data_IF_040001188822
#
_entry.id   IF_040001188822
#
_cell.length_a   1.000
_cell.length_b   1.000
_cell.length_c   1.000
_cell.angle_alpha   90.00
_cell.angle_beta   90.00
_cell.angle_gamma   90.00
#
_symmetry.space_group_name_H-M   'P 1'
#
loop_
_entity.id
_entity.type
_entity.pdbx_description
1 polymer ?
#
# COMPACT_ATOMS: atom_id res chain seq x y z
N UNK A 1 10.50 20.44 56.72
CA UNK A 1 9.98 19.79 55.67
C UNK A 1 8.97 19.12 55.06
N UNK A 2 7.60 19.29 55.29
CA UNK A 2 6.33 19.10 54.49
C UNK A 2 6.05 19.56 53.44
N UNK A 3 6.76 21.22 53.24
CA UNK A 3 5.57 22.08 52.95
C UNK A 3 5.98 22.05 50.92
N UNK A 4 7.24 21.68 50.87
CA UNK A 4 8.09 22.12 49.52
C UNK A 4 7.21 20.59 48.92
N UNK A 5 6.86 19.33 49.39
CA UNK A 5 6.24 18.33 48.73
C UNK A 5 4.73 18.60 48.29
N UNK A 6 4.00 19.52 49.09
CA UNK A 6 2.80 19.87 48.91
C UNK A 6 2.71 20.76 47.82
N UNK A 7 3.48 21.85 47.80
CA UNK A 7 3.61 22.70 46.48
C UNK A 7 3.99 21.80 45.20
N UNK A 8 4.78 21.26 44.95
CA UNK A 8 5.23 20.28 43.93
C UNK A 8 3.78 19.60 43.35
N UNK A 9 3.13 18.85 44.46
CA UNK A 9 2.21 17.62 43.96
C UNK A 9 0.68 18.81 43.74
N UNK A 10 0.71 19.94 44.13
CA UNK A 10 -0.16 20.63 43.54
C UNK A 10 -0.21 21.09 42.13
N UNK A 11 1.22 21.54 41.42
CA UNK A 11 1.78 22.32 40.71
C UNK A 11 1.69 21.03 39.11
N UNK A 12 1.94 19.86 39.76
CA UNK A 12 1.97 18.82 38.92
C UNK A 12 0.35 18.35 38.72
N UNK A 13 -0.36 18.39 39.66
CA UNK A 13 -2.05 18.49 39.23
C UNK A 13 -2.53 19.54 38.57
N UNK A 14 -1.70 20.29 38.53
CA UNK A 14 -2.69 21.50 37.76
C UNK A 14 -2.06 21.41 36.19
N UNK A 15 -1.02 20.41 35.95
CA UNK A 15 -0.41 20.86 35.00
C UNK A 15 -1.32 19.81 34.03
N UNK A 16 -2.18 18.86 34.51
CA UNK A 16 -3.53 17.98 34.04
C UNK A 16 -4.39 18.42 33.80
N UNK A 17 -4.98 18.52 35.16
CA UNK A 17 -6.65 18.81 35.56
C UNK A 17 -6.72 20.50 34.66
N UNK A 18 -6.19 21.38 34.27
CA UNK A 18 -6.53 22.09 33.49
C UNK A 18 -6.75 22.33 31.65
N UNK A 19 -6.53 21.24 31.58
CA UNK A 19 -6.40 20.66 30.00
C UNK A 19 -7.81 20.15 30.08
N UNK A 20 -7.60 19.05 31.03
CA UNK A 20 -9.15 18.24 31.32
C UNK A 20 -10.79 19.34 31.48
N UNK A 21 -10.22 19.97 32.47
CA UNK A 21 -11.44 21.05 32.94
C UNK A 21 -11.68 21.95 31.29
N UNK A 22 -11.16 22.11 30.64
CA UNK A 22 -11.13 23.10 29.62
C UNK A 22 -12.25 22.00 28.30
N UNK A 23 -11.79 21.02 28.19
CA UNK A 23 -12.27 19.59 27.29
C UNK A 23 -13.21 19.23 28.10
N UNK A 24 -14.20 19.13 29.09
CA UNK A 24 -14.79 18.92 29.90
C UNK A 24 -15.71 20.30 29.60
N UNK A 25 -15.45 21.60 29.68
CA UNK A 25 -16.41 22.55 29.43
C UNK A 25 -16.87 22.74 27.63
N UNK A 26 -15.76 22.12 26.84
CA UNK A 26 -16.17 22.56 25.29
C UNK A 26 -16.76 21.29 25.28
N UNK A 27 -17.16 20.23 26.00
CA UNK A 27 -18.19 19.17 25.58
C UNK A 27 -19.24 19.51 26.58
N UNK A 28 -19.42 20.24 27.88
CA UNK A 28 -20.71 20.83 28.05
C UNK A 28 -21.43 21.58 27.49
N UNK A 29 -20.35 22.80 26.26
CA UNK A 29 -20.83 23.78 25.53
C UNK A 29 -21.38 22.89 24.20
N UNK A 30 -20.70 22.25 23.63
CA UNK A 30 -20.45 21.41 21.89
C UNK A 30 -21.73 20.69 22.32
N UNK A 31 -21.96 20.14 23.12
CA UNK A 31 -22.93 18.76 23.16
C UNK A 31 -24.23 19.27 23.77
N UNK A 32 -24.11 20.58 24.32
CA UNK A 32 -25.48 21.30 24.77
C UNK A 32 -25.78 20.57 26.26
N UNK A 33 -25.00 19.74 26.85
CA UNK A 33 -25.36 19.05 28.58
C UNK A 33 -25.29 20.23 29.74
N UNK A 34 -25.98 19.84 30.34
CA UNK A 34 -25.95 20.26 31.55
C UNK A 34 -24.64 19.50 32.80
N UNK A 35 -24.17 20.38 33.61
CA UNK A 35 -23.02 20.10 34.33
C UNK A 35 -23.71 18.86 35.19
N UNK A 36 -25.23 18.95 35.63
CA UNK A 36 -25.78 17.64 36.16
C UNK A 36 -25.30 16.66 35.48
N UNK A 37 -25.75 16.97 34.46
CA UNK A 37 -26.12 15.49 33.32
C UNK A 37 -24.62 14.82 33.18
N UNK A 38 -23.83 15.53 32.61
CA UNK A 38 -23.03 14.87 33.02
C UNK A 38 -21.76 14.48 34.12
N UNK A 39 -22.08 15.09 35.19
CA UNK A 39 -21.88 14.76 36.70
C UNK A 39 -22.77 13.04 36.76
N UNK A 40 -23.60 13.04 36.77
CA UNK A 40 -24.15 11.63 36.25
C UNK A 40 -23.41 10.47 35.68
N UNK A 41 -23.47 11.01 34.46
CA UNK A 41 -22.90 10.30 33.19
C UNK A 41 -21.22 9.89 33.82
N UNK A 42 -20.68 10.62 34.19
CA UNK A 42 -18.96 10.74 34.88
C UNK A 42 -19.12 9.57 35.86
N UNK A 43 -20.41 9.04 36.69
CA UNK A 43 -20.16 8.88 38.03
C UNK A 43 -19.77 9.72 38.92
N UNK A 44 -20.08 11.05 39.59
CA UNK A 44 -19.16 11.74 40.08
C UNK A 44 -20.24 12.89 40.68
N UNK A 45 -20.03 13.40 42.06
CA UNK A 45 -20.95 13.83 42.61
C UNK A 45 -20.74 15.28 41.90
N UNK A 46 -22.15 16.28 41.54
CA UNK A 46 -21.78 17.54 41.06
C UNK A 46 -20.96 18.39 41.75
N UNK A 47 -20.76 18.67 42.85
CA UNK A 47 -20.26 19.16 43.50
C UNK A 47 -18.90 19.02 43.27
N UNK A 48 -18.43 18.29 43.58
CA UNK A 48 -17.02 17.82 42.44
C UNK A 48 -16.65 18.16 41.26
N UNK A 49 -17.19 18.01 40.70
CA UNK A 49 -17.21 18.61 39.31
C UNK A 49 -17.17 19.64 39.11
N UNK A 50 -18.22 20.61 39.99
CA UNK A 50 -18.20 22.20 39.99
C UNK A 50 -17.00 22.89 40.18
N UNK A 51 -16.77 22.00 41.80
CA UNK A 51 -15.14 22.55 42.33
C UNK A 51 -14.49 22.55 41.20
N UNK A 52 -14.28 21.37 40.77
CA UNK A 52 -13.08 21.12 39.29
C UNK A 52 -13.17 22.03 38.40
N UNK A 53 -14.34 22.08 37.88
CA UNK A 53 -14.14 23.17 36.79
C UNK A 53 -13.79 24.76 36.73
N UNK A 54 -14.09 24.99 38.34
CA UNK A 54 -14.36 26.31 38.86
C UNK A 54 -12.83 26.60 39.32
N UNK A 55 -12.37 25.58 39.85
CA UNK A 55 -10.45 25.71 40.37
C UNK A 55 -9.61 24.33 40.05
N UNK A 56 -9.48 24.43 38.89
CA UNK A 56 -8.38 23.07 38.06
C UNK A 56 -7.24 23.31 38.93
N UNK A 57 -7.55 21.97 39.82
CA UNK A 57 -5.98 21.33 40.53
C UNK A 57 -6.19 21.87 42.52
N UNK A 58 -7.67 22.12 42.90
CA UNK A 58 -8.00 21.88 44.04
C UNK A 58 -8.92 20.89 44.12
N UNK A 59 -9.10 20.36 43.34
CA UNK A 59 -9.70 19.06 43.42
C UNK A 59 -9.42 18.25 42.00
N UNK A 60 -9.03 16.75 42.05
CA UNK A 60 -9.10 16.08 41.09
C UNK A 60 -10.13 14.88 40.69
N UNK A 61 -10.66 14.76 39.67
CA UNK A 61 -11.04 13.78 39.43
C UNK A 61 -10.94 12.62 39.08
N UNK A 62 -11.38 11.50 39.94
CA UNK A 62 -11.41 10.02 40.00
C UNK A 62 -10.95 9.57 38.99
N UNK A 63 -10.09 8.69 38.72
CA UNK A 63 -9.84 7.88 37.30
C UNK A 63 -10.85 7.27 36.54
N UNK A 64 -11.79 6.51 37.11
CA UNK A 64 -12.70 6.45 36.63
C UNK A 64 -13.52 7.29 35.87
N UNK A 65 -13.75 8.90 36.29
CA UNK A 65 -14.92 9.27 35.77
C UNK A 65 -13.78 9.65 34.26
N UNK A 66 -12.45 10.37 34.38
CA UNK A 66 -11.85 10.22 33.47
C UNK A 66 -11.78 9.31 32.30
N UNK A 67 -11.54 7.89 32.82
CA UNK A 67 -11.69 6.95 31.95
C UNK A 67 -12.91 6.66 31.11
N UNK A 68 -14.39 7.02 31.86
CA UNK A 68 -15.32 6.95 31.78
C UNK A 68 -15.41 8.51 30.23
N UNK A 69 -15.08 9.02 30.55
CA UNK A 69 -15.21 10.71 29.61
C UNK A 69 -14.45 10.14 28.40
N UNK A 70 -13.93 9.16 28.42
CA UNK A 70 -12.69 9.15 27.10
C UNK A 70 -13.74 7.80 26.52
N UNK A 71 -14.39 7.39 27.33
CA UNK A 71 -15.12 5.98 26.73
C UNK A 71 -16.30 6.64 26.00
N UNK A 72 -17.05 7.81 26.76
CA UNK A 72 -18.34 8.43 26.17
C UNK A 72 -18.26 9.11 24.96
N UNK A 73 -17.23 10.12 25.34
CA UNK A 73 -16.91 10.70 24.12
C UNK A 73 -15.84 10.53 23.33
N UNK A 74 -15.42 9.36 22.94
CA UNK A 74 -14.90 8.44 22.42
C UNK A 74 -13.40 9.48 22.42
N UNK A 75 -12.74 10.07 23.19
CA UNK A 75 -11.50 10.53 22.84
C UNK A 75 -10.19 9.70 23.74
N UNK A 76 -8.99 10.29 23.35
CA UNK A 76 -7.74 9.64 23.66
C UNK A 76 -7.10 10.21 24.87
N UNK A 77 -6.22 9.90 26.38
CA UNK A 77 -6.35 10.37 27.47
C UNK A 77 -5.19 11.52 27.03
N UNK A 78 -4.29 11.20 25.76
CA UNK A 78 -3.45 12.49 25.02
C UNK A 78 -4.18 13.99 24.77
N UNK A 79 -5.60 13.46 24.18
CA UNK A 79 -6.22 14.29 24.10
C UNK A 79 -6.60 15.31 25.08
N UNK A 80 -6.96 15.10 26.12
CA UNK A 80 -7.35 15.18 27.42
C UNK A 80 -6.41 16.68 27.85
N UNK A 81 -4.96 15.70 27.98
CA UNK A 81 -4.38 16.49 28.78
C UNK A 81 -3.25 17.28 27.56
N UNK A 82 -3.69 17.21 26.55
CA UNK A 82 -3.17 18.35 25.04
C UNK A 82 -3.70 20.07 25.75
N UNK A 83 -3.02 21.04 25.64
CA UNK A 83 -3.14 22.08 25.83
C UNK A 83 -4.19 23.21 24.77
N UNK A 84 -4.01 22.39 23.28
CA UNK A 84 -3.97 22.39 21.62
C UNK A 84 -5.33 21.96 21.42
N UNK A 85 -6.08 20.47 22.05
CA UNK A 85 -6.53 20.11 21.88
C UNK A 85 -8.30 20.97 21.33
N UNK A 86 -9.32 21.12 20.68
CA UNK A 86 -10.04 21.42 20.27
C UNK A 86 -11.11 20.72 20.45
N UNK A 87 -12.56 20.20 21.76
CA UNK A 87 -12.93 19.28 21.12
C UNK A 87 -14.57 19.39 20.03
N UNK A 88 -14.54 18.79 19.43
CA UNK A 88 -15.47 18.14 18.50
C UNK A 88 -16.76 17.21 18.34
N UNK A 89 -17.61 17.48 17.93
CA UNK A 89 -18.68 16.78 18.67
C UNK A 89 -18.73 15.53 17.67
N UNK A 90 -18.97 14.39 18.21
CA UNK A 90 -18.28 12.97 17.27
C UNK A 90 -19.20 12.73 15.80
N UNK A 91 -20.23 14.11 15.50
CA UNK A 91 -21.19 14.27 14.58
C UNK A 91 -19.67 14.86 13.43
N UNK A 92 -19.57 15.99 14.05
CA UNK A 92 -18.23 16.83 13.45
C UNK A 92 -16.77 15.86 13.38
N UNK A 93 -16.49 14.77 13.76
CA UNK A 93 -14.96 13.88 14.04
C UNK A 93 -15.53 13.21 13.09
N UNK A 94 -16.35 12.73 13.01
CA UNK A 94 -17.14 11.88 11.56
C UNK A 94 -17.17 12.21 10.06
N UNK A 95 -17.18 13.89 10.47
CA UNK A 95 -17.39 14.39 8.76
C UNK A 95 -16.18 14.99 8.48
N UNK A 96 -14.99 15.22 9.78
CA UNK A 96 -13.45 15.52 9.44
C UNK A 96 -12.97 14.34 9.04
N UNK A 97 -13.39 13.46 9.85
CA UNK A 97 -12.98 12.05 9.61
C UNK A 97 -12.88 11.30 8.11
N UNK A 98 -14.10 12.28 7.46
CA UNK A 98 -14.44 11.91 6.05
C UNK A 98 -13.82 12.44 4.98
N UNK A 99 -13.05 13.83 5.43
CA UNK A 99 -11.93 14.31 5.12
C UNK A 99 -10.80 13.96 5.83
N UNK A 100 -10.46 13.41 6.46
CA UNK A 100 -9.14 13.04 6.83
C UNK A 100 -8.26 12.00 6.79
N UNK A 101 -7.94 11.90 5.93
CA UNK A 101 -6.65 11.19 4.94
C UNK A 101 -5.57 10.89 6.51
N UNK A 102 -5.73 8.89 6.72
CA UNK A 102 -4.96 8.62 7.92
C UNK A 102 -3.68 9.14 7.59
N UNK A 103 -3.18 9.77 7.13
CA UNK A 103 -1.86 10.84 7.26
C UNK A 103 -1.46 11.59 8.72
N UNK A 104 -1.94 11.28 9.37
CA UNK A 104 -2.06 11.35 10.92
C UNK A 104 -0.87 10.54 11.23
N UNK A 105 -0.44 9.43 10.17
CA UNK A 105 0.22 8.73 10.59
C UNK A 105 1.63 8.47 9.98
N UNK A 106 1.82 9.78 8.97
CA UNK A 106 3.00 10.27 8.62
C UNK A 106 2.83 11.54 9.09
N UNK A 107 3.81 12.02 9.99
CA UNK A 107 4.31 13.28 10.43
C UNK A 107 4.91 13.76 9.20
N UNK A 108 3.93 14.80 8.60
CA UNK A 108 4.59 15.53 7.44
C UNK A 108 5.47 15.77 7.51
N UNK A 109 6.03 16.70 8.78
CA UNK A 109 7.52 16.98 8.88
C UNK A 109 8.59 16.25 8.94
N UNK A 110 7.96 14.97 9.13
CA UNK A 110 8.89 13.56 9.34
C UNK A 110 9.29 13.16 7.87
N UNK A 111 8.40 13.46 7.10
CA UNK A 111 8.51 13.02 6.00
C UNK A 111 9.42 14.00 4.91
N UNK A 112 9.54 14.89 5.83
CA UNK A 112 10.51 16.61 4.89
C UNK A 112 10.22 16.50 3.18
N UNK A 113 11.48 17.40 2.89
CA UNK A 113 10.95 17.59 1.42
C UNK A 113 11.12 16.13 0.19
N UNK A 114 11.72 15.40 0.73
CA UNK A 114 11.48 14.08 0.15
C UNK A 114 10.74 13.61 -0.75
N UNK A 115 9.34 13.92 -0.09
CA UNK A 115 8.06 13.20 -0.35
C UNK A 115 7.05 14.89 -0.95
N UNK A 116 6.36 13.88 -1.92
CA UNK A 116 5.33 14.52 -2.38
C UNK A 116 3.79 13.79 -2.56
N UNK A 117 3.51 14.78 -1.03
CA UNK A 117 1.98 14.50 -0.97
C UNK A 117 0.79 15.07 -1.56
N UNK A 118 1.05 16.53 -1.93
CA UNK A 118 0.49 17.10 -2.98
C UNK A 118 -0.67 16.87 -4.18
N UNK A 119 -1.57 16.34 -4.67
CA UNK A 119 -1.88 16.19 -5.77
C UNK A 119 -2.08 16.96 -7.04
N UNK A 120 -2.02 18.13 -6.84
CA UNK A 120 -1.84 19.38 -7.73
C UNK A 120 -0.13 19.14 -8.20
N UNK A 121 0.77 18.83 -7.52
CA UNK A 121 1.88 18.52 -8.04
C UNK A 121 1.88 18.03 -9.26
N UNK A 122 2.77 18.38 -10.85
CA UNK A 122 2.88 17.83 -11.54
C UNK A 122 3.21 16.54 -11.43
N UNK A 123 4.00 16.05 -10.59
CA UNK A 123 4.16 14.60 -10.54
C UNK A 123 3.28 13.82 -10.45
N UNK A 124 1.96 14.01 -9.82
CA UNK A 124 0.99 13.34 -9.79
C UNK A 124 0.19 12.95 -11.34
N UNK A 125 0.67 14.13 -12.37
CA UNK A 125 -0.21 14.08 -12.98
C UNK A 125 -0.42 12.58 -14.16
N UNK A 126 0.46 12.06 -14.55
CA UNK A 126 0.90 10.62 -15.14
C UNK A 126 0.02 9.86 -14.02
N UNK A 127 -0.41 9.78 -12.58
CA UNK A 127 -0.66 8.53 -12.07
C UNK A 127 -2.69 8.70 -11.66
N UNK A 128 -3.07 9.63 -11.86
CA UNK A 128 -4.08 9.80 -11.15
C UNK A 128 -5.28 9.12 -12.19
N UNK A 129 -5.24 7.96 -11.92
CA UNK A 129 -6.68 7.48 -13.01
C UNK A 129 -6.68 6.24 -12.64
N UNK A 130 -7.71 5.24 -13.07
CA UNK A 130 -7.71 3.84 -13.12
C UNK A 130 -6.51 3.05 -13.76
N UNK A 131 -6.04 1.71 -12.45
CA UNK A 131 -5.27 0.90 -13.26
C UNK A 131 -6.00 -0.44 -12.70
N UNK A 132 -5.88 -1.25 -14.00
CA UNK A 132 -6.32 -2.55 -13.64
C UNK A 132 -5.15 -3.54 -13.11
N UNK A 133 -5.32 -4.37 -12.55
CA UNK A 133 -4.57 -5.11 -11.46
C UNK A 133 -4.23 -6.13 -11.61
N UNK A 134 -3.14 -7.01 -11.50
CA UNK A 134 -3.16 -8.60 -11.83
C UNK A 134 -2.20 -9.07 -10.66
N UNK A 135 -2.23 -9.70 -10.32
CA UNK A 135 -1.38 -10.75 -8.92
C UNK A 135 -1.89 -12.12 -8.79
N UNK A 136 -0.90 -12.71 -8.76
CA UNK A 136 -1.52 -14.22 -7.78
C UNK A 136 -2.09 -14.35 -6.42
N UNK A 137 -3.13 -14.80 -6.50
CA UNK A 137 -3.16 -15.61 -5.15
C UNK A 137 -2.32 -16.00 -4.13
N UNK A 138 -2.29 -14.68 -2.76
CA UNK A 138 -1.88 -15.30 -1.64
C UNK A 138 -1.53 -16.82 -1.17
N UNK A 139 -3.26 -17.31 -1.66
CA UNK A 139 -3.23 -18.48 -1.29
C UNK A 139 -2.89 -19.20 -1.95
N UNK A 140 -2.30 -20.72 -1.75
CA UNK A 140 -1.52 -21.70 -2.32
C UNK A 140 -1.92 -22.28 -3.53
N UNK A 141 -1.50 -22.59 -4.79
CA UNK A 141 -1.77 -23.12 -5.95
C UNK A 141 -3.02 -22.87 -6.71
N UNK A 142 -3.82 -21.88 -6.55
CA UNK A 142 -4.90 -21.31 -7.74
C UNK A 142 -3.82 -20.48 -8.67
N UNK A 143 -4.40 -21.54 -9.75
CA UNK A 143 -3.80 -20.95 -11.25
C UNK A 143 -4.00 -19.56 -11.72
N UNK A 144 -5.21 -19.27 -11.15
CA UNK A 144 -5.82 -17.95 -11.72
C UNK A 144 -5.32 -16.60 -11.13
N UNK A 145 -5.13 -15.96 -11.76
CA UNK A 145 -4.81 -14.54 -11.28
C UNK A 145 -6.25 -13.70 -10.84
N UNK A 146 -5.59 -13.04 -9.80
CA UNK A 146 -6.17 -11.94 -8.68
C UNK A 146 -6.31 -10.83 -10.06
N UNK A 147 -8.03 -9.93 -10.02
CA UNK A 147 -8.19 -9.35 -10.42
C UNK A 147 -8.66 -8.01 -9.92
N UNK A 148 -8.37 -6.48 -9.70
CA UNK A 148 -8.28 -5.50 -8.91
C UNK A 148 -8.27 -4.17 -9.68
N UNK A 149 -8.66 -3.34 -9.28
CA UNK A 149 -8.78 -1.87 -9.89
C UNK A 149 -8.03 -1.17 -8.76
N UNK A 150 -7.54 -0.07 -9.08
CA UNK A 150 -6.38 0.81 -8.28
C UNK A 150 -6.84 2.38 -8.84
N UNK A 151 -7.54 2.85 -8.16
CA UNK A 151 -7.95 3.91 -8.43
C UNK A 151 -7.36 5.13 -7.29
N UNK A 152 -6.72 6.14 -8.45
CA UNK A 152 -5.83 7.42 -7.50
C UNK A 152 -6.72 8.38 -8.03
N UNK A 153 -7.12 9.36 -7.26
CA UNK A 153 -7.50 10.31 -7.49
C UNK A 153 -7.09 11.76 -6.52
N UNK A 154 -8.10 12.69 -6.93
CA UNK A 154 -7.34 14.33 -6.66
C UNK A 154 -8.14 14.07 -5.00
N UNK A 155 -7.51 14.30 -3.59
CA UNK A 155 -8.32 14.80 -2.61
C UNK A 155 -7.74 16.27 -1.77
N UNK A 156 -8.00 16.35 -1.11
CA UNK A 156 -8.05 17.56 -0.10
C UNK A 156 -6.52 17.51 0.09
N UNK A 157 -5.64 18.25 -0.56
CA UNK A 157 -4.16 18.34 -0.01
C UNK A 157 -3.02 16.81 -0.52
N UNK A 158 -4.16 15.45 -0.80
CA UNK A 158 -3.58 14.54 -1.00
C UNK A 158 -4.05 14.19 -1.85
N UNK A 159 -2.99 12.78 -2.40
CA UNK A 159 -3.39 11.74 -3.70
C UNK A 159 -4.80 10.67 -2.89
N UNK A 160 -5.41 10.63 -2.98
CA UNK A 160 -6.75 9.68 -2.95
C UNK A 160 -6.30 7.93 -3.34
N UNK A 161 -6.31 6.80 -2.66
CA UNK A 161 -6.63 5.32 -3.00
C UNK A 161 -7.31 4.41 -2.60
N UNK A 162 -7.97 4.09 -3.84
CA UNK A 162 -9.39 3.06 -3.74
C UNK A 162 -8.79 2.12 -4.21
N UNK A 163 -8.72 0.88 -3.67
CA UNK A 163 -8.53 -0.54 -4.38
C UNK A 163 -9.57 -1.61 -4.33
N UNK A 164 -9.80 -1.98 -5.37
CA UNK A 164 -11.46 -2.81 -5.17
C UNK A 164 -10.46 -4.84 -5.77
N UNK A 165 -10.81 -5.43 -4.75
CA UNK A 165 -10.35 -6.73 -5.14
C UNK A 165 -11.32 -7.71 -6.02
N UNK A 166 -10.96 -8.27 -6.80
CA UNK A 166 -11.75 -9.07 -7.35
C UNK A 166 -11.54 -10.68 -7.48
N UNK A 167 -12.83 -11.71 -6.56
CA UNK A 167 -11.66 -13.13 -6.77
C UNK A 167 -12.07 -13.80 -7.98
N UNK A 168 -13.31 -13.15 -8.29
CA UNK A 168 -14.05 -13.79 -9.43
C UNK A 168 -14.42 -12.76 -10.66
N UNK A 169 -14.38 -12.92 -11.97
CA UNK A 169 -14.11 -12.42 -12.95
C UNK A 169 -15.74 -11.63 -13.23
N UNK A 170 -16.49 -12.80 -12.81
CA UNK A 170 -18.05 -12.11 -12.85
C UNK A 170 -18.53 -10.68 -11.95
N UNK A 171 -17.78 -11.15 -11.10
CA UNK A 171 -17.87 -9.89 -10.08
C UNK A 171 -16.69 -8.44 -10.71
N UNK A 172 -15.91 -8.50 -11.21
CA UNK A 172 -15.22 -7.85 -12.23
C UNK A 172 -15.86 -6.65 -13.14
N UNK A 173 -16.55 -7.93 -13.79
CA UNK A 173 -17.74 -7.36 -14.77
C UNK A 173 -18.86 -6.55 -14.38
N UNK A 174 -19.47 -6.66 -13.06
CA UNK A 174 -20.97 -6.37 -12.51
C UNK A 174 -20.29 -5.11 -11.58
N UNK A 175 -19.08 -5.14 -11.60
CA UNK A 175 -18.56 -4.17 -10.64
C UNK A 175 -18.56 -4.04 -8.86
N UNK A 176 -18.97 -5.15 -8.76
CA UNK A 176 -19.22 -5.60 -7.18
C UNK A 176 -17.68 -6.19 -6.73
N UNK A 177 -17.02 -5.24 -5.79
CA UNK A 177 -16.01 -6.32 -5.32
C UNK A 177 -15.95 -6.78 -3.89
N UNK A 178 -14.86 -7.97 -4.03
CA UNK A 178 -14.92 -8.79 -2.94
C UNK A 178 -14.32 -8.41 -1.68
N UNK A 179 -13.74 -7.19 -1.72
CA UNK A 179 -12.85 -6.41 -0.90
C UNK A 179 -12.75 -4.78 -1.38
N UNK A 180 -12.76 -4.08 -0.84
CA UNK A 180 -12.40 -2.81 -0.76
C UNK A 180 -11.45 -2.03 0.36
N UNK A 181 -10.43 -1.57 -0.40
CA UNK A 181 -8.83 -0.96 0.57
C UNK A 181 -9.22 0.34 0.05
N UNK A 182 -9.28 1.33 1.14
CA UNK A 182 -8.78 2.74 1.24
C UNK A 182 -7.55 3.29 1.76
N UNK A 183 -6.95 4.13 0.95
CA UNK A 183 -5.74 4.93 1.68
C UNK A 183 -5.54 6.05 0.94
N UNK A 184 -4.35 6.39 0.54
CA UNK A 184 -3.62 7.78 -0.22
C UNK A 184 -2.49 7.25 -1.13
N UNK A 185 -1.50 7.67 -1.76
CA UNK A 185 -0.45 7.98 -2.34
C UNK A 185 0.53 8.66 -2.10
N UNK A 186 1.83 8.43 -2.12
CA UNK A 186 2.77 9.78 -1.89
C UNK A 186 3.97 9.02 -2.80
N UNK A 187 4.62 10.40 -3.36
CA UNK A 187 5.97 9.99 -4.06
C UNK A 187 7.08 10.32 -3.77
N UNK A 188 7.72 9.74 -3.42
CA UNK A 188 9.34 9.89 -3.43
C UNK A 188 10.21 10.46 -4.24
N UNK A 189 10.09 11.81 -4.05
CA UNK A 189 11.14 12.89 -5.57
C UNK A 189 12.64 11.72 -5.40
N UNK A 190 12.93 11.86 -4.38
CA UNK A 190 14.56 11.57 -4.32
C UNK A 190 14.53 9.64 -4.74
N UNK A 191 13.90 9.29 -4.61
CA UNK A 191 14.19 7.90 -5.07
C UNK A 191 13.53 7.62 -6.30
N UNK A 192 12.76 8.52 -6.97
CA UNK A 192 11.65 7.82 -7.96
C UNK A 192 11.00 7.14 -7.86
N UNK A 193 9.94 6.85 -6.82
CA UNK A 193 9.38 6.05 -6.24
C UNK A 193 7.87 6.49 -5.81
N UNK A 194 6.58 5.27 -6.42
CA UNK A 194 5.04 5.85 -5.16
C UNK A 194 5.13 4.82 -4.97
N UNK A 195 4.68 5.11 -3.24
CA UNK A 195 4.39 4.56 -2.25
C UNK A 195 2.57 4.37 -2.13
N UNK A 196 1.57 3.27 -2.31
CA UNK A 196 0.39 3.55 -2.28
C UNK A 196 0.16 2.62 -1.06
N UNK A 197 -0.53 3.37 0.32
CA UNK A 197 -0.86 2.84 0.88
C UNK A 197 -2.49 2.62 1.57
N UNK A 198 -2.69 1.11 1.39
CA UNK A 198 -4.26 1.07 1.54
C UNK A 198 -4.59 -0.23 3.01
N UNK A 199 -5.78 0.28 3.59
CA UNK A 199 -6.31 -0.16 4.53
C UNK A 199 -7.69 -0.85 4.07
N UNK A 200 -8.09 -2.02 4.72
CA UNK A 200 -9.95 -2.21 4.83
C UNK A 200 -10.10 -1.95 5.64
N UNK A 201 -11.36 -1.35 5.55
CA UNK A 201 -12.25 -0.93 6.78
C UNK A 201 -12.77 -1.46 7.79
N UNK A 202 -12.97 -2.84 6.99
CA UNK A 202 -13.74 -3.99 7.74
C UNK A 202 -13.13 -5.28 8.60
N UNK A 203 -11.84 -5.15 8.20
CA UNK A 203 -10.77 -6.59 8.90
C UNK A 203 -9.40 -5.79 9.70
N UNK A 204 -9.14 -4.46 8.77
CA UNK A 204 -7.81 -4.24 9.58
C UNK A 204 -6.20 -4.61 8.32
N UNK A 205 -6.75 -5.15 7.44
CA UNK A 205 -5.86 -5.91 6.48
C UNK A 205 -5.15 -4.51 6.04
N UNK A 206 -3.31 -4.41 6.00
CA UNK A 206 -3.02 -3.37 5.12
C UNK A 206 -2.22 -3.80 4.03
N UNK A 207 -2.28 -2.94 3.03
CA UNK A 207 -1.54 -3.16 1.87
C UNK A 207 -0.72 -1.87 1.79
N UNK A 208 0.93 -2.23 1.72
CA UNK A 208 1.45 -0.93 0.74
C UNK A 208 2.13 -1.64 -0.47
N UNK A 209 1.80 -0.80 -1.51
CA UNK A 209 2.23 -0.99 -2.77
C UNK A 209 3.97 -0.70 -3.21
N UNK A 210 4.84 -0.43 -3.56
CA UNK A 210 5.72 0.29 -4.00
C UNK A 210 6.06 0.10 -5.74
N UNK A 211 6.26 0.94 -6.06
CA UNK A 211 6.39 0.60 -7.72
C UNK A 211 7.67 1.93 -8.12
N UNK A 212 8.03 1.67 -9.25
CA UNK A 212 8.84 3.11 -9.85
C UNK A 212 8.03 3.84 -10.31
N UNK A 213 8.43 5.55 -10.42
CA UNK A 213 7.97 6.40 -10.87
C UNK A 213 7.89 6.49 -12.40
N UNK A 214 7.13 6.99 -13.10
CA UNK A 214 7.40 7.16 -14.09
C UNK A 214 7.60 8.80 -14.45
N UNK A 215 9.11 8.37 -15.37
CA UNK A 215 10.21 9.63 -15.65
C UNK A 215 9.49 10.67 -16.23
N UNK A 216 9.04 11.61 -15.97
CA UNK A 216 8.64 12.76 -17.35
C UNK A 216 9.14 12.69 -18.63
N UNK A 217 10.08 12.17 -18.73
CA UNK A 217 10.90 12.59 -19.87
C UNK A 217 11.02 11.25 -21.10
N UNK A 218 10.38 10.25 -20.59
CA UNK A 218 10.61 8.99 -21.00
C UNK A 218 8.99 8.52 -21.32
N UNK A 219 9.10 7.87 -22.60
CA UNK A 219 7.61 7.15 -22.80
C UNK A 219 6.82 6.91 -21.96
N UNK A 220 5.67 7.34 -21.60
CA UNK A 220 4.81 7.05 -20.65
C UNK A 220 4.25 5.57 -20.89
N UNK A 221 4.87 4.52 -19.74
CA UNK A 221 4.78 2.56 -20.11
C UNK A 221 3.23 3.14 -19.74
N UNK A 222 2.53 1.98 -19.92
CA UNK A 222 0.95 1.58 -20.17
C UNK A 222 0.98 0.96 -18.72
N UNK A 223 2.22 -0.03 -18.55
CA UNK A 223 2.17 -0.62 -16.87
C UNK A 223 3.36 -0.45 -16.32
N UNK A 224 3.20 -0.77 -15.03
CA UNK A 224 3.69 -0.96 -13.94
C UNK A 224 3.66 -1.96 -13.23
N UNK A 225 5.31 -2.96 -12.54
CA UNK A 225 5.05 -3.80 -11.52
C UNK A 225 5.43 -2.95 -10.50
N UNK A 226 4.50 -3.65 -9.40
CA UNK A 226 4.81 -3.47 -7.99
C UNK A 226 5.04 -4.08 -7.18
N UNK A 227 6.09 -4.08 -5.86
CA UNK A 227 5.87 -4.74 -5.18
C UNK A 227 4.73 -4.62 -3.98
N UNK A 228 3.99 -5.51 -3.34
CA UNK A 228 3.29 -5.05 -2.63
C UNK A 228 3.49 -6.34 -1.04
N UNK A 229 3.71 -5.75 -0.14
CA UNK A 229 3.71 -5.95 0.82
C UNK A 229 2.60 -5.97 1.99
N UNK A 230 1.58 -6.95 2.42
CA UNK A 230 0.49 -7.22 2.22
C UNK A 230 0.27 -8.26 3.56
N UNK A 231 -0.96 -7.57 4.59
CA UNK A 231 -0.91 -9.12 5.74
C UNK A 231 -2.31 -9.56 5.33
N UNK A 232 -2.83 -9.96 4.10
CA UNK A 232 -4.04 -9.90 3.70
C UNK A 232 -4.33 -11.10 3.29
N UNK A 233 -2.87 -12.28 3.43
CA UNK A 233 -2.81 -13.74 2.93
C UNK A 233 -2.90 -14.89 3.70
N UNK A 234 -4.30 -15.71 2.92
CA UNK A 234 -4.70 -16.54 3.87
C UNK A 234 -5.89 -16.41 4.82
N UNK A 235 -6.53 -17.37 5.59
CA UNK A 235 -7.21 -17.43 6.79
C UNK A 235 -6.26 -16.80 8.15
N UNK A 236 -5.09 -16.81 8.38
CA UNK A 236 -3.51 -16.71 9.16
C UNK A 236 -3.68 -15.35 8.94
N UNK A 237 -4.21 -14.59 7.96
CA UNK A 237 -3.56 -13.07 7.80
C UNK A 237 -1.65 -13.32 7.57
N UNK A 238 -1.00 -13.77 7.71
CA UNK A 238 0.25 -14.31 7.55
C UNK A 238 0.78 -12.79 6.52
N UNK A 239 1.81 -12.16 6.81
CA UNK A 239 2.32 -11.12 6.43
C UNK A 239 3.04 -11.96 4.71
N UNK A 240 2.78 -10.91 4.00
CA UNK A 240 3.44 -11.65 2.69
C UNK A 240 3.76 -10.29 1.72
N UNK A 241 4.87 -10.89 0.94
CA UNK A 241 5.19 -9.89 -0.36
C UNK A 241 5.08 -10.71 -1.79
N UNK A 242 4.24 -9.90 -2.42
CA UNK A 242 3.80 -10.82 -3.59
C UNK A 242 4.12 -9.17 -5.02
N UNK A 243 3.97 -9.80 -5.63
CA UNK A 243 4.29 -8.58 -7.10
C UNK A 243 2.91 -8.04 -7.48
N UNK A 244 2.59 -7.36 -8.65
CA UNK A 244 1.53 -7.14 -8.80
C UNK A 244 1.29 -6.31 -9.96
N UNK A 245 0.95 -6.60 -11.31
CA UNK A 245 1.13 -5.59 -12.48
C UNK A 245 -0.12 -4.35 -12.70
N UNK A 246 0.49 -3.30 -12.66
CA UNK A 246 -0.45 -2.17 -12.44
C UNK A 246 -0.69 -1.80 -14.18
N UNK A 247 -1.97 -1.94 -15.20
CA UNK A 247 -2.20 -1.23 -16.08
C UNK A 247 -3.26 -0.23 -16.39
N UNK A 248 -3.06 0.44 -17.40
CA UNK A 248 -3.65 1.36 -17.88
C UNK A 248 -4.71 1.06 -18.38
N UNK A 249 -4.71 0.13 -19.05
CA UNK A 249 -5.63 -0.58 -20.08
C UNK A 249 -5.79 -2.26 -19.51
N UNK A 250 -6.89 -2.56 -19.98
CA UNK A 250 -7.27 -3.76 -19.48
C UNK A 250 -6.68 -4.67 -20.88
N UNK A 251 -6.21 -5.69 -19.93
CA UNK A 251 -5.43 -7.11 -20.99
C UNK A 251 -6.52 -7.81 -21.16
N UNK A 252 -6.60 -8.38 -22.28
CA UNK A 252 -7.10 -9.24 -22.92
C UNK A 252 -7.04 -10.92 -22.11
N UNK A 253 -8.18 -11.40 -21.48
CA UNK A 253 -7.58 -12.62 -20.90
C UNK A 253 -6.99 -13.98 -21.62
N UNK A 254 -7.17 -13.95 -22.95
CA UNK A 254 -6.53 -15.00 -23.73
C UNK A 254 -4.79 -14.92 -23.56
N UNK A 255 -4.47 -13.31 -23.19
CA UNK A 255 -3.03 -13.34 -22.93
C UNK A 255 -2.59 -13.53 -21.58
N UNK A 256 -3.32 -13.73 -20.45
CA UNK A 256 -2.68 -13.29 -19.09
C UNK A 256 -1.69 -14.23 -18.70
N UNK A 257 -2.03 -15.62 -19.32
CA UNK A 257 -1.27 -16.87 -18.92
C UNK A 257 0.46 -16.28 -19.34
N UNK A 258 0.29 -15.46 -20.53
CA UNK A 258 1.52 -15.08 -20.84
C UNK A 258 2.38 -13.72 -19.37
N UNK A 259 1.26 -13.45 -18.81
CA UNK A 259 2.17 -12.61 -17.95
C UNK A 259 2.32 -13.43 -16.58
N UNK A 260 1.54 -14.37 -16.63
CA UNK A 260 1.51 -15.32 -14.88
C UNK A 260 3.30 -15.29 -14.34
N UNK A 261 3.87 -15.68 -15.46
CA UNK A 261 5.48 -16.35 -15.20
C UNK A 261 6.04 -14.61 -14.18
N UNK A 262 5.43 -13.31 -14.65
CA UNK A 262 6.35 -12.14 -14.51
C UNK A 262 5.64 -12.19 -13.36
N UNK A 263 5.17 -11.79 -12.51
CA UNK A 263 4.02 -11.84 -11.38
C UNK A 263 4.63 -12.96 -10.25
N UNK A 264 5.34 -13.86 -10.76
CA UNK A 264 6.36 -14.75 -9.44
C UNK A 264 6.85 -14.04 -8.75
N UNK A 265 7.04 -13.75 -7.33
CA UNK A 265 7.56 -13.55 -6.74
C UNK A 265 8.85 -14.87 -6.52
N UNK A 266 10.29 -15.20 -6.37
CA UNK A 266 11.18 -16.04 -6.12
C UNK A 266 10.74 -17.10 -7.32
N UNK A 267 10.64 -16.72 -8.26
CA UNK A 267 10.09 -17.60 -9.70
C UNK A 267 11.20 -18.60 -9.40
N UNK A 268 11.25 -19.63 -9.76
CA UNK A 268 12.75 -20.62 -10.26
C UNK A 268 11.78 -20.46 -11.27
N UNK A 269 11.61 -19.47 -11.78
CA UNK A 269 11.48 -19.22 -13.35
C UNK A 269 12.91 -17.82 -14.22
N UNK A 270 13.64 -18.19 -15.01
CA UNK A 270 14.41 -17.36 -15.33
C UNK A 270 13.59 -17.16 -16.52
N UNK A 271 13.78 -15.76 -16.72
CA UNK A 271 12.97 -14.76 -18.38
C UNK A 271 14.34 -14.53 -18.52
N UNK A 272 14.84 -14.94 -20.02
CA UNK A 272 15.77 -14.64 -20.58
C UNK A 272 15.24 -14.27 -22.03
N UNK A 273 16.46 -12.91 -22.80
CA UNK A 273 15.90 -12.76 -23.76
C UNK A 273 16.58 -13.69 -25.05
N UNK A 274 16.04 -13.41 -26.29
CA UNK A 274 16.31 -14.53 -27.41
C UNK A 274 17.76 -14.02 -27.47
N UNK A 275 18.06 -12.70 -27.64
CA UNK A 275 19.60 -11.84 -28.03
C UNK A 275 20.53 -12.77 -26.77
N UNK A 276 20.19 -13.02 -25.10
CA UNK A 276 20.83 -13.14 -24.09
C UNK A 276 21.02 -14.73 -24.35
N UNK A 277 20.45 -15.66 -25.03
CA UNK A 277 20.21 -17.00 -25.18
C UNK A 277 21.89 -17.30 -25.22
N UNK A 278 22.02 -16.86 -26.88
CA UNK A 278 23.56 -17.27 -27.21
C UNK A 278 24.71 -17.01 -26.57
N UNK A 279 24.52 -16.22 -25.73
CA UNK A 279 25.72 -15.99 -24.65
C UNK A 279 25.68 -16.69 -23.15
N UNK A 280 24.29 -17.47 -23.19
CA UNK A 280 24.93 -18.73 -22.42
C UNK A 280 25.95 -19.75 -21.96
N UNK A 281 26.57 -19.93 -21.51
CA UNK A 281 28.19 -20.47 -21.56
C UNK A 281 27.64 -21.45 -21.13
N UNK A 282 27.05 -23.06 -22.03
CA UNK A 282 26.79 -24.48 -21.93
C UNK A 282 28.03 -24.99 -22.22
N UNK A 283 28.61 -26.18 -21.55
CA UNK A 283 29.49 -27.33 -21.49
C UNK A 283 28.94 -28.02 -22.73
N UNK A 284 27.81 -28.38 -23.08
CA UNK A 284 27.06 -29.58 -23.72
C UNK A 284 25.88 -28.62 -24.57
N UNK A 285 26.38 -27.59 -25.56
CA UNK A 285 25.50 -27.25 -26.82
C UNK A 285 24.12 -27.83 -27.16
N UNK A 286 23.93 -29.10 -27.14
CA UNK A 286 23.40 -29.97 -27.39
C UNK A 286 22.31 -29.70 -26.63
N UNK A 287 22.75 -29.55 -25.15
CA UNK A 287 21.70 -29.12 -23.84
C UNK A 287 20.79 -28.04 -24.22
N UNK A 288 21.78 -26.62 -24.42
CA UNK A 288 21.40 -25.71 -25.06
C UNK A 288 20.47 -25.70 -25.81
N UNK A 289 20.75 -26.19 -27.29
CA UNK A 289 19.63 -26.40 -28.28
C UNK A 289 18.26 -27.20 -28.13
N UNK A 290 18.37 -28.47 -26.64
CA UNK A 290 17.52 -29.30 -25.99
C UNK A 290 16.28 -28.49 -25.82
N UNK A 291 16.90 -27.86 -24.77
CA UNK A 291 15.87 -26.29 -23.77
C UNK A 291 15.59 -25.47 -24.49
N UNK A 292 15.90 -25.38 -25.58
CA UNK A 292 15.54 -23.92 -26.49
C UNK A 292 14.44 -24.28 -27.70
N UNK A 293 14.82 -25.64 -28.42
CA UNK A 293 14.39 -26.32 -29.31
C UNK A 293 13.00 -27.16 -29.29
N UNK A 294 12.45 -26.95 -27.91
CA UNK A 294 11.02 -27.33 -27.41
C UNK A 294 10.19 -26.16 -27.48
N UNK A 295 10.31 -24.98 -27.50
CA UNK A 295 9.98 -23.54 -27.27
C UNK A 295 10.02 -22.83 -28.71
N UNK A 296 8.72 -22.45 -28.77
CA UNK A 296 8.29 -21.52 -30.40
C UNK A 296 9.35 -20.41 -30.07
N UNK A 297 9.53 -19.91 -31.19
CA UNK A 297 10.26 -18.40 -31.15
C UNK A 297 9.73 -17.45 -30.68
N UNK A 298 9.99 -16.44 -29.21
CA UNK A 298 9.58 -16.05 -28.96
C UNK A 298 10.45 -14.41 -28.47
N UNK A 299 10.03 -13.33 -28.48
CA UNK A 299 11.45 -12.66 -27.70
C UNK A 299 11.97 -12.51 -26.35
N UNK A 300 11.29 -13.53 -25.69
CA UNK A 300 11.52 -14.02 -24.47
C UNK A 300 11.35 -15.53 -23.88
N UNK A 301 12.23 -15.90 -23.08
CA UNK A 301 11.90 -17.96 -22.82
C UNK A 301 12.08 -17.75 -21.48
N UNK A 302 11.13 -18.56 -20.91
CA UNK A 302 10.39 -18.63 -19.55
C UNK A 302 11.48 -19.80 -19.11
N UNK A 303 12.39 -20.13 -18.26
CA UNK A 303 12.81 -21.54 -17.77
C UNK A 303 12.86 -21.58 -15.92
N UNK A 304 12.44 -22.74 -15.69
CA UNK A 304 12.24 -22.78 -14.53
C UNK A 304 13.68 -23.82 -14.15
N UNK A 305 14.30 -22.54 -13.32
CA UNK A 305 15.29 -23.43 -12.51
C UNK A 305 15.38 -25.07 -12.40
N UNK A 306 14.60 -25.89 -11.89
CA UNK A 306 14.31 -27.53 -11.95
C UNK A 306 14.03 -27.89 -13.10
N UNK A 307 13.34 -27.31 -14.24
CA UNK A 307 13.33 -27.87 -15.29
C UNK A 307 14.62 -27.44 -16.20
N UNK A 308 15.53 -26.90 -16.09
CA UNK A 308 17.23 -26.43 -16.19
C UNK A 308 17.82 -27.67 -15.62
N UNK A 309 17.60 -27.52 -14.27
CA UNK A 309 18.39 -28.34 -13.26
C UNK A 309 18.13 -30.06 -14.04
N UNK A 310 17.28 -30.54 -14.01
CA UNK A 310 16.31 -32.10 -14.66
C UNK A 310 17.38 -32.24 -15.53
N UNK A 311 17.33 -31.17 -17.02
CA UNK A 311 17.69 -31.65 -18.24
C UNK A 311 19.30 -31.68 -17.84
N UNK A 312 19.91 -30.95 -16.73
CA UNK A 312 21.45 -30.59 -17.09
C UNK A 312 21.93 -31.60 -16.21
N UNK A 313 21.63 -32.64 -15.21
CA UNK A 313 21.88 -33.40 -14.20
C UNK A 313 22.09 -34.96 -15.18
N UNK A 314 21.59 -34.63 -16.37
CA UNK A 314 21.04 -35.88 -17.35
C UNK A 314 22.31 -36.06 -18.10
N UNK A 315 23.15 -35.21 -18.62
CA UNK A 315 24.73 -35.18 -19.15
C UNK A 315 25.89 -34.13 -18.54
N UNK A 316 25.62 -33.34 -17.38
CA UNK A 316 26.68 -32.35 -16.71
C UNK A 316 26.86 -32.96 -15.62
N UNK A 317 28.18 -33.04 -15.13
CA UNK A 317 28.28 -33.06 -13.40
C UNK A 317 27.88 -31.98 -12.52
N UNK A 318 27.83 -32.39 -11.33
CA UNK A 318 27.01 -31.28 -10.55
C UNK A 318 27.51 -29.83 -10.05
N UNK A 319 28.73 -29.56 -10.48
CA UNK A 319 29.76 -28.55 -10.23
C UNK A 319 28.87 -27.69 -11.92
N UNK A 320 28.92 -28.51 -12.94
CA UNK A 320 28.72 -27.74 -14.18
C UNK A 320 27.48 -27.46 -14.23
N UNK A 321 26.13 -27.51 -13.50
CA UNK A 321 25.23 -27.83 -13.34
C UNK A 321 24.95 -26.57 -12.49
N UNK A 322 25.69 -26.34 -11.74
CA UNK A 322 25.73 -25.26 -10.91
C UNK A 322 26.16 -24.10 -11.67
N UNK A 323 27.29 -24.39 -12.41
CA UNK A 323 27.65 -22.80 -13.56
C UNK A 323 26.59 -22.69 -14.65
N UNK A 324 25.86 -23.66 -14.83
CA UNK A 324 25.27 -23.10 -16.15
C UNK A 324 23.76 -23.00 -15.31
N UNK A 325 23.43 -22.86 -14.00
CA UNK A 325 22.40 -22.22 -13.35
C UNK A 325 22.83 -20.67 -13.03
N UNK A 326 23.98 -20.98 -12.61
CA UNK A 326 24.31 -19.30 -12.48
C UNK A 326 24.23 -18.46 -13.30
N UNK A 327 24.89 -19.14 -15.22
CA UNK A 327 24.96 -18.34 -15.73
C UNK A 327 23.61 -18.25 -16.85
N UNK A 328 22.40 -19.14 -16.12
CA UNK A 328 20.95 -18.68 -16.71
C UNK A 328 20.60 -17.26 -15.77
N UNK A 329 20.77 -17.35 -14.48
CA UNK A 329 20.40 -16.08 -13.52
C UNK A 329 21.07 -15.10 -13.61
N UNK A 330 22.33 -15.25 -14.42
CA UNK A 330 23.20 -14.02 -14.64
C UNK A 330 22.65 -12.79 -16.06
N UNK A 331 22.04 -14.52 -16.99
CA UNK A 331 21.50 -13.52 -17.96
C UNK A 331 19.97 -13.21 -18.19
N UNK A 332 19.16 -13.94 -16.94
CA UNK A 332 17.96 -13.68 -16.90
C UNK A 332 17.58 -11.94 -16.91
N UNK A 333 16.36 -11.70 -17.26
CA UNK A 333 15.79 -10.60 -17.14
C UNK A 333 15.56 -10.61 -15.28
N UNK A 334 15.87 -9.41 -14.78
CA UNK A 334 15.37 -9.69 -13.21
C UNK A 334 16.17 -10.03 -12.54
N UNK A 335 16.36 -9.28 -11.29
CA UNK A 335 17.38 -10.47 -10.01
C UNK A 335 16.65 -11.36 -9.61
N UNK A 336 17.01 -12.60 -9.39
CA UNK A 336 16.38 -13.61 -8.57
C UNK A 336 16.11 -13.13 -7.06
N UNK A 337 16.16 -11.85 -6.74
CA UNK A 337 16.10 -10.91 -5.64
C UNK A 337 14.65 -10.31 -5.56
N UNK A 338 13.63 -10.30 -5.72
CA UNK A 338 12.90 -9.56 -5.47
C UNK A 338 12.77 -8.07 -6.06
N UNK A 339 13.60 -7.75 -6.97
CA UNK A 339 13.44 -6.39 -7.10
C UNK A 339 12.63 -6.05 -8.34
N UNK A 340 11.74 -5.00 -8.71
CA UNK A 340 11.15 -4.81 -9.29
C UNK A 340 12.00 -3.10 -9.93
N UNK A 341 12.73 -3.55 -11.05
CA UNK A 341 13.57 -2.94 -12.03
C UNK A 341 13.01 -2.30 -13.69
N UNK A 342 13.68 -1.14 -13.66
CA UNK A 342 13.23 -0.56 -14.83
C UNK A 342 13.43 -1.34 -16.29
N UNK A 343 13.86 -2.42 -16.35
CA UNK A 343 13.97 -3.38 -17.38
C UNK A 343 13.12 -4.40 -16.91
N UNK A 344 12.51 -5.17 -16.25
CA UNK A 344 11.69 -5.99 -15.71
C UNK A 344 10.06 -5.10 -16.35
N UNK A 345 10.13 -3.57 -15.90
CA UNK A 345 9.00 -2.60 -16.42
C UNK A 345 8.52 -2.75 -18.21
N UNK A 346 9.64 -2.43 -18.33
CA UNK A 346 10.46 -2.26 -19.93
C UNK A 346 10.06 -3.73 -20.80
N UNK A 347 10.25 -5.23 -20.44
CA UNK A 347 10.31 -5.99 -20.90
C UNK A 347 8.79 -6.63 -20.64
N UNK A 348 7.94 -6.14 -20.04
CA UNK A 348 6.59 -6.60 -19.67
C UNK A 348 5.81 -5.59 -20.66
N UNK A 349 6.27 -3.92 -20.67
CA UNK A 349 5.68 -3.30 -21.55
C UNK A 349 5.65 -3.74 -23.14
N UNK A 350 6.85 -4.04 -23.27
CA UNK A 350 6.93 -4.63 -24.66
C UNK A 350 6.08 -5.95 -25.18
N UNK A 351 6.22 -6.84 -24.15
CA UNK A 351 5.50 -8.07 -24.37
C UNK A 351 4.01 -7.60 -24.40
N UNK A 352 3.62 -7.11 -23.98
CA UNK A 352 1.89 -6.52 -23.65
C UNK A 352 1.88 -5.85 -25.50
N UNK A 353 2.71 -4.60 -25.52
CA UNK A 353 2.33 -3.91 -26.59
C UNK A 353 2.58 -4.21 -28.15
N UNK A 354 3.89 -5.02 -28.34
CA UNK A 354 3.97 -6.10 -29.30
C UNK A 354 3.61 -7.11 -29.94
N UNK A 355 3.41 -7.68 -28.80
CA UNK A 355 1.94 -9.25 -28.87
C UNK A 355 0.67 -8.42 -29.11
N UNK A 356 -0.05 -7.35 -28.86
CA UNK A 356 -1.26 -6.67 -28.69
C UNK A 356 -2.30 -7.09 -27.69
N UNK A 357 -1.65 -7.39 -26.49
CA UNK A 357 -2.23 -8.39 -25.74
C UNK A 357 -3.51 -7.39 -24.72
N UNK A 358 -3.40 -6.31 -24.83
CA UNK A 358 -4.92 -4.75 -24.27
C UNK A 358 -5.62 -5.49 -25.10
N UNK A 359 -6.85 -6.07 -24.75
CA UNK A 359 -8.16 -5.97 -25.08
C UNK A 359 -9.09 -5.25 -25.65
N UNK A 360 -8.11 -3.63 -25.82
CA UNK A 360 -9.36 -2.50 -26.73
C UNK A 360 -7.53 -1.99 -27.32
N UNK A 361 -7.35 -2.56 -28.81
CA UNK A 361 -6.31 -2.11 -29.66
C UNK A 361 -6.71 -0.28 -30.21
N UNK A 362 -7.36 0.27 -29.64
CA UNK A 362 -8.53 1.85 -29.86
C UNK A 362 -7.74 3.10 -29.70
N UNK A 363 -6.36 3.29 -29.17
CA UNK A 363 -5.96 4.67 -28.78
C UNK A 363 -4.54 5.05 -28.54
N UNK A 364 -4.03 4.01 -29.62
CA UNK A 364 -2.28 4.69 -29.68
C UNK A 364 -2.46 5.67 -32.02
N UNK A 365 -3.59 5.51 -32.08
CA UNK A 365 -3.02 6.48 -33.56
C UNK A 365 -3.35 8.01 -33.39
N UNK A 366 -3.26 8.38 -32.55
CA UNK A 366 -4.20 9.95 -32.27
C UNK A 366 -2.87 10.83 -31.79
N UNK A 367 -1.98 10.51 -31.30
CA UNK A 367 -0.99 11.61 -30.61
C UNK A 367 0.36 11.59 -31.59
N UNK A 368 0.44 11.51 -32.59
CA UNK A 368 1.82 11.60 -33.59
C UNK A 368 1.17 13.12 -34.33
N UNK A 369 0.47 13.74 -34.01
CA UNK A 369 0.05 14.68 -34.74
C UNK A 369 -0.26 16.14 -33.87
N UNK A 370 0.66 16.93 -33.19
CA UNK A 370 0.87 18.57 -32.99
C UNK A 370 2.42 18.68 -32.59
N UNK A 371 2.65 19.49 -33.61
CA UNK A 371 4.33 20.13 -33.09
C UNK A 371 3.89 21.50 -32.92
#
# INVERSE_FOLDING_TARGET
MPEANTRASKESARKYNVPIARVINQIITTENISQNQLAADLEVNQGTLSRFLRVPGAVSLPLHAIVTLCQSYKLDLRDLVSNDFVYQTLAERQRTRKTDCPLTLLDTDALGHNFIVDPESDAFKGYLQTYHCYFHPTRTKESELLLGKLHLTKGNGICRAKFDLYRNRSHAETGNPDKEYSGFAVISSTLHSMYVFLASKTIGEISVLNFSHFKLNLQYLDCRMAEVLTNSAGANHIPTVHRMLLSRERIDEKHLDAIKPHLLLNSDTMMIRDTELGKISCPNPKLLDHLTGLLEPKTFYAFTENYVRYNAEISLEAKEVQQLLSDFRSHSIGDSCNKVNADADNNLHTLLTEHGYYANKKLFSDHSGEQ
#
